data_IF_785995828198
#
_entry.id   IF_785995828198
#
_cell.length_a   1.000
_cell.length_b   1.000
_cell.length_c   1.000
_cell.angle_alpha   90.00
_cell.angle_beta   90.00
_cell.angle_gamma   90.00
#
_symmetry.space_group_name_H-M   'P 1'
#
loop_
_entity.id
_entity.type
_entity.pdbx_description
1 polymer ?
#
# COMPACT_ATOMS: atom_id res chain seq x y z
N UNK A 1 2.47 -9.80 2.18
CA UNK A 1 2.03 -8.69 1.99
C UNK A 1 1.32 -8.58 0.28
N UNK A 2 2.22 -9.49 -0.07
CA UNK A 2 1.64 -9.39 -2.00
C UNK A 2 0.39 -10.12 -2.25
N UNK A 3 0.56 -11.75 -1.33
CA UNK A 3 -0.55 -12.50 -1.07
C UNK A 3 -1.98 -12.31 -0.17
N UNK A 4 -1.69 -11.13 0.66
CA UNK A 4 -2.91 -10.98 1.16
C UNK A 4 -3.52 -9.61 0.68
N UNK A 5 -2.95 -9.07 -0.66
CA UNK A 5 -3.02 -8.14 -1.59
C UNK A 5 -3.86 -9.41 -2.65
N UNK A 6 -3.18 -10.16 -2.90
CA UNK A 6 -4.06 -11.01 -3.77
C UNK A 6 -5.14 -11.65 -3.36
N UNK A 7 -4.86 -11.86 -2.09
CA UNK A 7 -6.58 -13.15 -1.85
C UNK A 7 -7.59 -11.70 -1.40
N UNK A 8 -7.53 -10.62 -1.29
CA UNK A 8 -8.19 -9.57 -1.38
C UNK A 8 -8.70 -8.94 -2.67
N UNK A 9 -8.09 -9.15 -3.71
CA UNK A 9 -8.22 -8.48 -5.45
C UNK A 9 -9.24 -9.71 -5.75
N UNK A 10 -8.66 -10.94 -5.45
CA UNK A 10 -9.48 -12.33 -6.12
C UNK A 10 -10.73 -12.33 -5.24
N UNK A 11 -10.95 -11.69 -4.01
CA UNK A 11 -12.34 -12.05 -3.45
C UNK A 11 -13.10 -10.87 -4.29
N UNK A 12 -12.54 -10.21 -4.10
CA UNK A 12 -13.51 -8.70 -4.84
C UNK A 12 -13.46 -9.28 -6.57
N UNK A 13 -12.94 -9.99 -7.06
CA UNK A 13 -13.35 -10.29 -8.29
C UNK A 13 -14.49 -11.45 -8.22
N UNK A 14 -14.41 -12.50 -7.07
CA UNK A 14 -15.34 -13.05 -7.08
C UNK A 14 -16.82 -12.65 -6.70
N UNK A 15 -16.60 -11.15 -5.98
CA UNK A 15 -17.95 -10.79 -5.56
C UNK A 15 -18.57 -9.97 -6.71
N UNK A 16 -17.78 -9.61 -8.02
CA UNK A 16 -18.32 -9.38 -9.11
C UNK A 16 -18.88 -10.38 -10.16
N UNK A 17 -18.66 -11.52 -9.87
CA UNK A 17 -18.30 -12.57 -10.81
C UNK A 17 -17.06 -13.22 -11.96
N UNK A 18 -15.89 -12.48 -11.33
CA UNK A 18 -15.03 -12.63 -12.29
C UNK A 18 -13.83 -13.25 -11.45
N UNK A 19 -13.32 -14.27 -12.56
CA UNK A 19 -11.85 -15.19 -11.82
C UNK A 19 -10.55 -13.82 -11.79
N UNK A 20 -9.80 -14.39 -11.09
CA UNK A 20 -8.34 -13.85 -10.89
C UNK A 20 -7.94 -13.60 -12.53
N UNK A 21 -7.79 -12.63 -13.07
CA UNK A 21 -6.66 -12.69 -14.50
C UNK A 21 -5.64 -11.38 -14.29
N UNK A 22 -5.23 -11.09 -15.51
CA UNK A 22 -4.63 -10.56 -15.88
C UNK A 22 -4.23 -8.60 -15.29
N UNK A 23 -5.63 -8.32 -15.34
CA UNK A 23 -5.78 -7.01 -14.75
C UNK A 23 -5.93 -7.35 -13.40
N UNK A 24 -6.41 -8.45 -12.62
CA UNK A 24 -6.05 -8.44 -10.95
C UNK A 24 -4.58 -8.69 -10.85
N UNK A 25 -3.75 -9.32 -11.41
CA UNK A 25 -2.46 -9.15 -11.09
C UNK A 25 -1.79 -8.56 -10.99
N UNK A 26 -1.95 -7.11 -12.63
CA UNK A 26 -1.94 -5.72 -12.56
C UNK A 26 -1.93 -4.86 -11.39
N UNK A 27 -3.42 -4.69 -10.98
CA UNK A 27 -4.06 -4.87 -9.52
C UNK A 27 -3.04 -5.20 -8.16
N UNK A 28 -3.36 -6.04 -8.03
CA UNK A 28 -2.43 -6.71 -7.38
C UNK A 28 -0.96 -6.05 -6.66
N UNK A 29 -0.51 -5.98 -7.73
CA UNK A 29 1.04 -5.41 -8.10
C UNK A 29 1.23 -4.06 -7.80
N UNK A 30 -0.02 -2.98 -8.54
CA UNK A 30 -0.31 -1.41 -7.95
C UNK A 30 -0.45 -1.23 -6.70
N UNK A 31 -1.36 -2.31 -6.13
CA UNK A 31 -1.61 -2.39 -4.43
C UNK A 31 -0.31 -2.79 -3.70
N UNK A 32 0.31 -3.37 -3.87
CA UNK A 32 1.81 -3.59 -3.26
C UNK A 32 2.21 -2.41 -3.29
N UNK A 33 3.05 -1.65 -4.48
CA UNK A 33 3.51 -0.26 -4.69
C UNK A 33 2.60 1.32 -3.85
N UNK A 34 1.95 0.85 -4.37
CA UNK A 34 0.75 1.83 -2.85
C UNK A 34 1.04 1.39 -1.72
N UNK A 35 1.07 0.58 -1.19
CA UNK A 35 1.30 0.35 0.07
C UNK A 35 2.76 0.08 0.85
N UNK A 36 3.99 -0.13 -0.14
CA UNK A 36 5.06 0.08 0.11
C UNK A 36 5.26 1.83 0.28
N UNK A 37 5.02 2.33 -0.34
CA UNK A 37 4.82 4.19 -0.67
C UNK A 37 4.17 4.72 0.77
N UNK A 38 2.86 4.15 1.07
CA UNK A 38 2.09 4.63 2.37
C UNK A 38 3.36 3.81 3.31
N UNK A 39 4.16 3.40 3.56
CA UNK A 39 4.90 2.55 4.51
C UNK A 39 3.49 1.66 5.14
N UNK A 40 2.64 1.12 4.30
CA UNK A 40 1.69 -0.31 5.08
C UNK A 40 3.13 -1.43 5.45
N UNK A 41 2.73 -1.96 6.49
CA UNK A 41 3.64 -3.29 6.18
C UNK A 41 2.56 -4.68 6.41
N UNK A 42 1.79 -4.34 6.87
CA UNK A 42 0.65 -5.48 6.08
C UNK A 42 -0.50 -4.85 5.40
N UNK A 43 -1.37 -5.96 4.58
CA UNK A 43 -2.77 -5.36 4.39
C UNK A 43 -3.57 -6.26 4.78
N UNK A 44 -4.22 -6.27 6.02
CA UNK A 44 -5.16 -6.81 6.10
C UNK A 44 -6.70 -7.34 6.07
N UNK A 45 -7.26 -6.18 5.01
CA UNK A 45 -8.54 -5.80 4.40
C UNK A 45 -8.12 -4.67 3.09
N UNK A 46 -8.69 -5.79 2.07
CA UNK A 46 -8.79 -5.22 0.83
C UNK A 46 -9.90 -4.80 0.34
N UNK A 47 -10.52 -3.71 0.44
CA UNK A 47 -11.86 -3.06 -0.28
C UNK A 47 -11.85 -2.09 -1.09
N UNK A 48 -13.47 -2.15 -1.69
CA UNK A 48 -13.67 -0.83 -2.56
C UNK A 48 -14.43 0.06 -1.74
N UNK A 49 -14.70 1.07 -2.99
CA UNK A 49 -15.24 2.63 -2.44
C UNK A 49 -16.26 2.59 -2.24
N UNK A 50 -17.57 2.58 -1.18
CA UNK A 50 -18.89 2.61 -1.69
C UNK A 50 -19.44 3.75 -2.20
N UNK A 51 -20.63 3.77 -2.77
CA UNK A 51 -21.26 4.72 -3.60
C UNK A 51 -21.32 6.28 -3.03
N UNK A 52 -21.00 7.16 -3.66
CA UNK A 52 -21.00 9.05 -2.89
C UNK A 52 -21.98 9.59 -3.90
N UNK A 53 -22.30 10.62 -3.52
CA UNK A 53 -23.27 11.41 -4.67
C UNK A 53 -22.24 11.85 -5.97
N UNK A 54 -21.27 11.61 -5.83
CA UNK A 54 -20.47 12.44 -7.06
C UNK A 54 -19.95 10.91 -8.02
N UNK A 55 -19.61 9.92 -6.93
CA UNK A 55 -19.04 8.45 -7.70
C UNK A 55 -19.32 7.42 -7.07
N UNK A 56 -19.55 6.22 -8.20
CA UNK A 56 -20.26 5.04 -8.36
C UNK A 56 -19.06 4.07 -7.52
N UNK A 57 -20.02 3.36 -6.61
CA UNK A 57 -19.21 1.83 -5.84
C UNK A 57 -18.18 1.87 -6.72
N UNK A 58 -17.05 1.47 -6.01
CA UNK A 58 -15.65 0.60 -6.46
C UNK A 58 -14.68 1.91 -7.51
N UNK A 59 -15.09 2.99 -7.57
CA UNK A 59 -14.51 4.09 -8.03
C UNK A 59 -12.90 4.08 -7.50
N UNK A 60 -12.53 3.76 -5.97
CA UNK A 60 -11.02 3.53 -5.09
C UNK A 60 -11.21 2.44 -4.63
N UNK A 61 -10.15 1.85 -4.59
CA UNK A 61 -9.63 0.80 -3.77
C UNK A 61 -8.81 0.88 -2.64
N UNK A 62 -8.84 0.47 -1.20
CA UNK A 62 -8.63 1.00 -0.07
C UNK A 62 -7.67 -0.29 0.61
N UNK A 63 -6.79 -0.15 0.80
CA UNK A 63 -5.61 -1.10 1.64
C UNK A 63 -5.41 -0.73 3.22
N UNK A 64 -6.29 -1.45 4.00
CA UNK A 64 -6.40 -1.53 5.81
C UNK A 64 -5.26 -2.31 6.32
N UNK A 65 -4.29 -1.87 6.98
CA UNK A 65 -3.36 -2.57 7.91
C UNK A 65 -4.47 -2.43 9.23
N UNK A 66 -4.20 -3.53 9.66
CA UNK A 66 -4.68 -3.84 11.03
C UNK A 66 -6.48 -3.71 11.48
N UNK A 67 -6.66 -3.61 12.02
CA UNK A 67 -8.43 -3.77 12.55
C UNK A 67 -8.64 -2.14 12.33
N UNK A 68 -10.33 -2.42 11.17
CA UNK A 68 -10.82 -1.25 11.19
C UNK A 68 -11.15 -0.22 12.01
N UNK A 69 -11.43 -0.71 12.62
CA UNK A 69 -12.46 -0.12 14.26
C UNK A 69 -11.75 0.33 15.07
N UNK A 70 -9.94 -0.21 14.61
CA UNK A 70 -8.89 0.53 15.10
C UNK A 70 -8.67 2.15 14.87
N UNK A 71 -8.56 3.06 15.89
CA UNK A 71 -8.06 4.22 15.29
C UNK A 71 -6.97 4.42 14.93
N UNK A 72 -6.53 3.96 15.45
CA UNK A 72 -4.59 3.51 14.89
C UNK A 72 -4.22 2.95 13.54
N UNK A 73 -5.27 2.51 12.86
CA UNK A 73 -4.95 1.85 11.12
C UNK A 73 -4.21 2.66 10.49
N UNK A 74 -3.58 2.21 9.74
CA UNK A 74 -3.11 3.03 8.68
C UNK A 74 -4.00 2.36 7.65
N UNK A 75 -3.99 3.34 6.40
CA UNK A 75 -5.00 3.44 5.26
C UNK A 75 -4.28 3.99 4.36
N UNK A 76 -3.91 3.03 2.61
CA UNK A 76 -3.97 3.50 1.33
C UNK A 76 -4.91 3.44 0.30
N UNK A 77 -5.21 4.35 -0.42
CA UNK A 77 -6.45 4.51 -1.41
C UNK A 77 -5.68 4.52 -2.67
N UNK A 78 -5.85 4.09 -3.70
CA UNK A 78 -5.74 4.52 -5.43
C UNK A 78 -6.90 4.02 -6.03
N UNK A 79 -7.12 5.32 -6.74
CA UNK A 79 -8.38 4.76 -8.12
C UNK A 79 -8.52 2.88 -8.82
N UNK A 80 -9.40 2.68 -8.60
CA UNK A 80 -9.30 1.46 -9.29
C UNK A 80 -8.73 1.55 -10.37
N UNK A 81 -9.49 2.39 -11.46
CA UNK A 81 -9.27 2.04 -12.71
C UNK A 81 -7.00 2.24 -13.23
N UNK A 82 -6.95 3.20 -12.07
CA UNK A 82 -5.03 2.84 -11.59
C UNK A 82 -4.56 1.84 -11.71
N UNK A 83 -5.13 1.33 -10.57
CA UNK A 83 -4.82 -0.18 -10.37
C UNK A 83 -4.97 -0.73 -11.17
N UNK A 84 -6.13 -1.15 -11.71
CA UNK A 84 -6.39 -1.68 -13.00
C UNK A 84 -5.74 -1.65 -14.34
N UNK A 85 -4.53 -0.56 -14.95
CA UNK A 85 -4.47 0.12 -15.85
C UNK A 85 -2.97 0.15 -15.91
N UNK A 86 -2.25 0.15 -14.50
CA UNK A 86 -0.95 0.36 -14.20
C UNK A 86 -0.05 -0.55 -14.80
N UNK A 87 0.85 -0.41 -15.91
CA UNK A 87 2.03 -1.92 -16.11
C UNK A 87 2.53 -2.92 -14.67
N UNK A 88 2.92 -3.64 -14.70
CA UNK A 88 3.38 -4.56 -13.95
C UNK A 88 4.47 -3.91 -13.41
N UNK A 89 5.37 -3.66 -14.75
CA UNK A 89 7.00 -2.98 -15.08
C UNK A 89 6.99 -1.64 -14.29
N UNK A 90 6.20 -0.76 -14.22
CA UNK A 90 5.69 0.38 -14.12
C UNK A 90 5.72 0.00 -12.44
N UNK A 91 4.51 -0.85 -11.64
CA UNK A 91 4.52 -0.92 -10.57
C UNK A 91 5.55 -1.75 -9.68
N UNK A 92 6.46 -2.16 -10.76
CA UNK A 92 7.64 -3.16 -9.82
C UNK A 92 8.34 -1.89 -9.44
N UNK A 93 8.86 -0.74 -10.50
CA UNK A 93 9.85 0.25 -10.24
C UNK A 93 9.56 1.17 -9.58
N UNK A 94 8.17 1.39 -9.16
CA UNK A 94 7.25 2.40 -7.81
C UNK A 94 7.98 1.40 -6.38
N UNK A 95 8.02 0.04 -6.70
CA UNK A 95 7.85 -0.94 -5.13
C UNK A 95 9.69 -0.79 -5.03
N UNK A 96 10.19 -1.02 -5.94
CA UNK A 96 11.95 -0.63 -5.12
C UNK A 96 12.16 0.68 -5.04
N UNK A 97 11.58 1.85 -5.98
CA UNK A 97 11.47 3.18 -5.23
C UNK A 97 11.22 3.85 -4.04
N UNK A 98 10.32 3.33 -3.54
CA UNK A 98 9.57 3.04 -2.40
C UNK A 98 10.65 2.60 -1.01
N UNK A 99 11.12 1.42 -1.64
CA UNK A 99 12.19 0.13 -0.44
C UNK A 99 13.41 1.28 -0.80
N UNK A 100 14.20 1.70 -1.70
CA UNK A 100 14.93 2.90 -1.65
C UNK A 100 15.20 3.77 -0.48
N UNK A 101 13.83 4.34 -0.94
CA UNK A 101 13.35 5.33 0.22
C UNK A 101 13.07 5.36 1.51
N UNK A 102 12.88 4.46 1.68
CA UNK A 102 12.62 4.09 3.39
C UNK A 102 13.94 3.48 4.20
N UNK A 103 14.90 3.33 2.92
CA UNK A 103 16.22 2.67 3.28
C UNK A 103 16.80 3.92 3.32
N UNK A 104 16.78 5.22 3.06
CA UNK A 104 17.10 6.30 2.68
C UNK A 104 17.15 6.99 4.05
N UNK A 105 15.97 6.87 4.33
CA UNK A 105 15.01 7.63 5.32
C UNK A 105 15.15 7.05 7.26
N UNK A 106 15.64 5.67 6.91
CA UNK A 106 16.26 5.13 8.17
C UNK A 106 17.32 5.08 8.63
N UNK A 107 18.57 5.61 7.48
CA UNK A 107 20.02 5.58 7.86
C UNK A 107 19.97 6.99 8.17
N UNK A 108 19.32 8.16 7.55
CA UNK A 108 19.57 9.45 8.18
C UNK A 108 18.97 9.69 9.11
N UNK A 109 17.97 8.63 9.91
CA UNK A 109 17.48 8.92 11.54
C UNK A 109 18.15 8.54 12.20
N UNK A 110 19.02 7.45 11.64
CA UNK A 110 20.05 6.83 12.85
C UNK A 110 21.25 7.34 12.82
N UNK A 111 21.70 8.15 12.07
CA UNK A 111 22.90 8.95 12.00
C UNK A 111 22.19 10.48 12.96
N UNK A 112 21.27 10.87 12.53
CA UNK A 112 20.60 12.16 13.75
C UNK A 112 20.60 11.79 15.17
N UNK A 113 20.17 10.58 15.86
CA UNK A 113 20.33 10.33 17.15
C UNK A 113 21.81 9.93 17.46
N UNK A 114 22.44 9.23 16.64
CA UNK A 114 23.93 9.13 16.88
C UNK A 114 24.85 10.70 17.46
N UNK A 115 24.20 11.66 16.59
CA UNK A 115 24.93 12.88 16.94
C UNK A 115 24.12 13.73 17.80
N UNK A 116 23.10 13.42 18.73
CA UNK A 116 22.43 14.26 19.42
C UNK A 116 22.71 13.45 21.18
N UNK A 117 23.50 11.92 20.87
CA UNK A 117 23.84 10.95 21.82
C UNK A 117 25.30 11.21 22.24
N UNK A 118 26.11 12.28 21.96
CA UNK A 118 27.23 12.62 22.29
C UNK A 118 26.77 13.57 23.29
N UNK A 119 26.91 12.93 24.64
CA UNK A 119 26.99 14.25 26.16
C UNK A 119 28.30 14.27 25.96
N UNK A 120 28.62 15.78 26.33
CA UNK A 120 29.53 17.12 26.51
C UNK A 120 29.80 15.81 27.76
N UNK A 121 31.34 15.32 27.76
CA UNK A 121 32.13 15.01 28.76
C UNK A 121 33.16 16.14 28.62
N UNK A 122 32.78 17.19 29.61
CA UNK A 122 33.47 18.21 30.14
C UNK A 122 33.91 18.00 31.31
N UNK A 123 34.88 17.99 31.74
CA UNK A 123 35.15 18.07 33.21
C UNK A 123 36.49 16.79 33.60
#
# INVERSE_FOLDING_TARGET
>A
MYQQIQRGVAGLDAQHGRSYDATSERMTTSLLALAKEQGLHSVDHVMLSGPTTDKPAGSNVFLVQGDPSNPGHSRAAMPTAVAAQTPIEESVCRIEAAEQTRVAKQDQQSQLEQHQSSPLRMG
#
